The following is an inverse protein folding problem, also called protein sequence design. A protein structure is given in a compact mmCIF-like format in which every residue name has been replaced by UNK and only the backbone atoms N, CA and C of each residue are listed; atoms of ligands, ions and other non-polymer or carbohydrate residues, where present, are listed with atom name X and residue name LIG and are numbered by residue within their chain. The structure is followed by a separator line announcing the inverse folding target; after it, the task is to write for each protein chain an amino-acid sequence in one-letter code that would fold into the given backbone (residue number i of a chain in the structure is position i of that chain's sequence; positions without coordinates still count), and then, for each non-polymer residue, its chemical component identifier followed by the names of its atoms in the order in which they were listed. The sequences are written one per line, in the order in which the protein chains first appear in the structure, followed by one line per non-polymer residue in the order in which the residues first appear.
data_IF_877485030745
#
_entry.id   IF_877485030745
#
_cell.length_a   1.000
_cell.length_b   1.000
_cell.length_c   1.000
_cell.angle_alpha   90.00
_cell.angle_beta   90.00
_cell.angle_gamma   90.00
#
_symmetry.space_group_name_H-M   'P 1'
#
loop_
_entity.id
_entity.type
_entity.pdbx_description
1 polymer ?
#
# COMPACT_ATOMS: atom_id res chain seq x y z
N UNK A 1 -8.79 -34.41 50.38
CA UNK A 1 -8.50 -34.64 48.77
C UNK A 1 -8.92 -33.60 48.54
N UNK A 2 -7.70 -32.70 47.66
CA UNK A 2 -8.36 -32.06 46.57
C UNK A 2 -9.33 -32.21 45.15
N UNK A 3 -10.32 -31.69 45.09
CA UNK A 3 -11.13 -32.85 43.50
C UNK A 3 -10.88 -32.23 42.05
N UNK A 4 -10.68 -33.27 41.40
CA UNK A 4 -10.19 -33.21 40.08
C UNK A 4 -10.85 -31.55 39.48
N UNK A 5 -11.51 -31.09 39.80
CA UNK A 5 -12.53 -29.57 39.00
C UNK A 5 -11.54 -29.32 39.78
N UNK A 6 -10.94 -28.86 41.11
CA UNK A 6 -10.18 -27.83 41.63
C UNK A 6 -8.58 -27.86 40.72
N UNK A 7 -8.55 -28.57 40.59
CA UNK A 7 -6.92 -28.82 40.09
C UNK A 7 -6.96 -28.16 38.67
N UNK A 8 -7.76 -28.50 37.61
CA UNK A 8 -8.40 -28.14 36.12
C UNK A 8 -8.66 -26.87 36.45
N UNK A 9 -9.06 -26.29 37.50
CA UNK A 9 -9.73 -24.56 37.53
C UNK A 9 -8.22 -23.88 37.89
N UNK A 10 -7.37 -24.24 38.69
CA UNK A 10 -5.91 -24.07 39.21
C UNK A 10 -5.12 -23.93 37.50
N UNK A 11 -5.49 -24.78 36.70
CA UNK A 11 -4.66 -24.62 35.47
C UNK A 11 -5.02 -23.98 34.47
N UNK A 12 -5.91 -23.87 34.16
CA UNK A 12 -6.76 -23.46 33.58
C UNK A 12 -6.80 -21.49 34.02
N UNK A 13 -6.17 -20.94 35.39
CA UNK A 13 -6.09 -19.62 35.96
C UNK A 13 -4.28 -19.94 35.55
N UNK A 14 -3.62 -20.36 35.52
CA UNK A 14 -2.20 -20.45 35.18
C UNK A 14 -1.99 -20.72 34.09
N UNK A 15 -3.09 -21.30 33.05
CA UNK A 15 -2.57 -20.61 31.55
C UNK A 15 -2.99 -19.47 31.10
N UNK A 16 -4.29 -18.76 31.88
CA UNK A 16 -4.82 -17.36 31.26
C UNK A 16 -3.71 -16.70 32.28
N UNK A 17 -2.66 -16.67 33.07
CA UNK A 17 -1.83 -15.98 33.49
C UNK A 17 -0.79 -15.96 32.33
N UNK A 18 -0.29 -17.29 32.19
CA UNK A 18 0.48 -17.20 31.42
C UNK A 18 0.49 -16.52 29.84
N UNK A 19 -0.88 -16.55 29.40
CA UNK A 19 -1.19 -15.72 28.43
C UNK A 19 -1.42 -14.34 28.09
N UNK A 20 -1.88 -13.88 29.56
CA UNK A 20 -1.68 -12.21 30.01
C UNK A 20 -0.24 -11.90 30.00
N UNK A 21 0.45 -12.67 30.20
CA UNK A 21 1.84 -12.25 30.35
C UNK A 21 2.73 -12.36 29.12
N UNK A 22 2.39 -12.80 28.57
CA UNK A 22 2.77 -13.33 27.00
C UNK A 22 2.49 -12.27 26.04
N UNK A 23 1.19 -11.30 26.57
CA UNK A 23 0.09 -10.49 25.32
C UNK A 23 1.02 -8.82 26.13
N UNK A 24 1.47 -9.03 27.48
CA UNK A 24 2.33 -7.81 27.98
C UNK A 24 3.49 -7.75 27.87
N UNK A 25 4.56 -8.88 27.30
CA UNK A 25 5.60 -8.60 27.03
C UNK A 25 5.98 -9.00 25.55
N UNK A 26 4.52 -8.86 24.34
CA UNK A 26 4.98 -8.76 22.63
C UNK A 26 4.33 -7.09 23.31
N UNK A 27 3.75 -6.60 24.05
CA UNK A 27 3.48 -5.43 23.74
C UNK A 27 4.66 -4.35 24.13
N UNK A 28 5.91 -5.05 25.16
CA UNK A 28 6.77 -3.84 25.86
C UNK A 28 7.70 -4.68 24.81
N UNK A 29 8.18 -5.83 23.78
CA UNK A 29 9.06 -6.00 22.98
C UNK A 29 9.01 -5.02 21.27
N UNK A 30 7.51 -4.08 21.55
CA UNK A 30 7.53 -3.31 20.20
C UNK A 30 8.43 -2.22 20.44
N UNK A 31 9.70 -2.40 19.47
CA UNK A 31 10.70 -2.09 19.14
C UNK A 31 10.44 -0.17 18.90
N UNK A 32 10.67 0.62 18.87
CA UNK A 32 10.12 1.88 18.26
C UNK A 32 10.25 2.02 16.67
N UNK A 33 9.23 2.04 16.08
CA UNK A 33 9.79 1.97 14.61
C UNK A 33 10.79 3.02 14.10
N UNK A 34 11.50 2.70 13.48
CA UNK A 34 12.69 4.07 12.92
C UNK A 34 11.33 5.24 12.37
N UNK A 35 11.52 6.58 12.89
CA UNK A 35 10.98 7.44 12.73
C UNK A 35 11.06 7.61 10.68
N UNK A 36 10.36 7.53 10.39
CA UNK A 36 9.69 7.62 9.02
C UNK A 36 10.33 8.83 8.47
N UNK A 37 11.05 9.06 7.22
CA UNK A 37 11.61 10.23 6.59
C UNK A 37 10.76 11.35 6.24
N UNK A 38 10.69 12.60 6.25
CA UNK A 38 9.81 13.75 6.16
C UNK A 38 9.30 13.58 4.49
N UNK A 39 7.70 13.75 4.54
CA UNK A 39 7.03 13.36 3.46
C UNK A 39 7.08 11.53 2.44
N UNK A 40 7.60 10.82 3.21
CA UNK A 40 6.67 9.73 3.27
C UNK A 40 5.53 9.44 3.77
N UNK A 41 5.02 8.27 2.95
CA UNK A 41 3.40 8.12 3.77
C UNK A 41 3.23 6.61 3.83
N UNK A 42 3.08 5.82 5.11
CA UNK A 42 2.47 4.89 5.34
C UNK A 42 2.05 4.09 4.29
N UNK A 43 2.15 2.69 4.02
CA UNK A 43 1.66 1.26 2.96
C UNK A 43 0.98 0.86 3.82
N UNK A 44 -0.33 0.84 3.31
CA UNK A 44 -1.45 -0.39 4.04
C UNK A 44 -1.16 -1.79 2.94
N UNK A 45 -0.90 -2.66 3.11
CA UNK A 45 -0.58 -4.03 2.58
C UNK A 45 -2.07 -4.77 2.37
N UNK A 46 -2.75 -4.64 3.17
CA UNK A 46 -4.27 -5.24 3.14
C UNK A 46 -5.00 -4.32 2.15
N UNK A 47 -4.28 -2.76 1.48
CA UNK A 47 -5.49 -2.08 0.88
C UNK A 47 -4.63 -2.49 -0.69
N UNK A 48 -3.59 -3.10 -0.28
CA UNK A 48 -2.69 -3.52 -2.04
C UNK A 48 -4.03 -4.37 -3.08
N UNK A 49 -3.76 -4.44 -4.21
CA UNK A 49 -4.43 -4.79 -5.58
C UNK A 49 -3.83 -6.34 -5.10
N UNK A 50 -4.59 -7.41 -4.80
CA UNK A 50 -3.86 -8.62 -5.66
C UNK A 50 -2.76 -8.68 -6.67
N UNK A 51 -1.67 -8.90 -6.29
CA UNK A 51 -0.66 -9.49 -7.31
C UNK A 51 -0.19 -10.39 -7.23
N UNK A 52 -0.50 -11.28 -8.51
CA UNK A 52 -0.05 -12.50 -9.57
C UNK A 52 1.30 -12.61 -9.04
N UNK A 53 2.22 -12.01 -8.88
CA UNK A 53 3.67 -12.04 -8.79
C UNK A 53 4.07 -12.50 -7.85
N UNK A 54 5.54 -13.55 -7.93
CA UNK A 54 6.34 -14.24 -7.03
C UNK A 54 7.01 -13.17 -6.11
N UNK A 55 7.17 -11.88 -6.45
CA UNK A 55 7.36 -11.00 -5.41
C UNK A 55 6.71 -10.21 -4.84
N UNK A 56 7.09 -9.23 -3.26
CA UNK A 56 6.24 -8.44 -2.62
C UNK A 56 7.64 -7.06 -3.34
N UNK A 57 6.82 -5.98 -3.39
CA UNK A 57 7.12 -5.01 -3.86
C UNK A 57 8.19 -4.07 -3.13
N UNK A 58 9.18 -3.79 -3.54
CA UNK A 58 9.88 -2.96 -2.73
C UNK A 58 9.34 -1.95 -1.69
N UNK A 59 8.67 -0.82 -1.82
CA UNK A 59 8.50 -0.28 -0.91
C UNK A 59 6.86 -1.00 -0.35
N UNK A 60 6.25 -1.92 -0.63
CA UNK A 60 5.73 -2.85 0.44
C UNK A 60 6.46 -3.49 1.30
N UNK A 61 7.84 -4.11 1.68
CA UNK A 61 8.83 -4.56 1.90
C UNK A 61 9.20 -3.27 3.02
N UNK A 62 9.83 -2.31 2.54
CA UNK A 62 10.08 -1.25 2.96
C UNK A 62 9.16 -0.53 4.48
N UNK A 63 7.73 -0.73 3.89
CA UNK A 63 6.79 -0.23 4.95
C UNK A 63 5.88 1.47 4.46
N UNK A 64 6.73 2.00 3.60
CA UNK A 64 6.26 3.34 3.13
C UNK A 64 6.85 3.70 1.86
N UNK A 65 6.21 4.54 1.03
CA UNK A 65 6.40 5.43 -0.23
C UNK A 65 7.44 6.10 -0.12
N UNK A 66 7.99 6.73 -0.89
CA UNK A 66 8.72 7.62 -0.79
C UNK A 66 8.88 8.93 -2.31
N UNK A 67 8.94 9.84 -2.24
CA UNK A 67 9.00 10.50 -3.59
C UNK A 67 9.61 10.47 -4.93
N UNK A 68 9.27 10.13 -5.88
CA UNK A 68 9.80 9.64 -6.86
C UNK A 68 10.57 10.59 -8.29
N UNK A 69 11.20 11.19 -8.45
CA UNK A 69 11.85 11.83 -9.51
C UNK A 69 11.20 11.18 -10.67
N UNK A 70 10.56 11.52 -12.29
CA UNK A 70 10.60 10.98 -13.71
C UNK A 70 10.58 12.22 -14.10
N UNK A 71 10.64 11.79 -15.54
CA UNK A 71 10.94 12.83 -16.39
C UNK A 71 9.49 12.24 -17.84
N UNK A 72 8.62 13.49 -17.67
CA UNK A 72 7.38 12.79 -18.50
C UNK A 72 8.07 12.57 -19.83
N UNK A 73 7.49 11.53 -20.75
CA UNK A 73 7.68 10.67 -21.55
C UNK A 73 7.12 11.61 -23.05
N UNK A 74 6.12 12.63 -23.02
CA UNK A 74 5.48 13.68 -23.81
C UNK A 74 6.20 15.00 -23.95
N UNK A 75 6.31 15.83 -22.82
CA UNK A 75 6.49 16.74 -22.28
C UNK A 75 8.22 17.07 -21.83
N UNK A 76 8.61 15.88 -21.87
CA UNK A 76 10.26 16.11 -20.93
C UNK A 76 10.23 16.66 -19.65
N UNK A 77 9.18 17.70 -19.24
CA UNK A 77 9.03 18.13 -17.99
C UNK A 77 9.72 17.01 -16.63
N UNK A 78 10.59 17.22 -15.97
CA UNK A 78 10.82 16.61 -14.64
C UNK A 78 9.77 16.87 -13.85
N UNK A 79 9.34 16.00 -13.10
CA UNK A 79 7.77 16.13 -12.28
C UNK A 79 8.36 14.85 -10.52
N UNK A 80 7.77 14.96 -10.10
CA UNK A 80 8.09 14.27 -8.38
C UNK A 80 6.82 13.35 -8.56
N UNK A 81 6.68 12.11 -8.66
CA UNK A 81 5.99 11.21 -8.03
C UNK A 81 5.80 11.43 -6.38
N UNK A 82 5.18 11.59 -5.59
CA UNK A 82 4.91 12.08 -4.51
C UNK A 82 4.45 10.71 -4.26
N UNK A 83 4.98 10.48 -2.56
CA UNK A 83 4.11 9.24 -1.67
C UNK A 83 2.87 9.22 -1.64
N UNK A 84 2.64 10.26 -1.49
CA UNK A 84 0.91 10.77 -1.48
C UNK A 84 0.19 9.86 -2.33
N UNK A 85 0.94 10.70 -4.11
CA UNK A 85 -0.06 10.38 -5.19
C UNK A 85 0.30 8.83 -5.93
N UNK A 86 0.71 8.45 -4.74
CA UNK A 86 1.82 6.53 -4.63
C UNK A 86 0.57 5.92 -4.23
N UNK A 87 0.48 6.10 -2.71
CA UNK A 87 -0.41 5.46 -1.86
C UNK A 87 -1.87 6.07 -2.94
N UNK A 88 -2.05 6.79 -3.13
CA UNK A 88 -3.68 6.78 -3.32
C UNK A 88 -4.16 5.95 -4.98
N UNK A 89 -2.75 5.79 -5.63
CA UNK A 89 -2.55 4.76 -7.17
C UNK A 89 -3.01 3.54 -6.54
N UNK A 90 -2.02 3.06 -5.69
CA UNK A 90 -2.12 1.50 -5.07
C UNK A 90 -2.90 1.48 -4.74
N UNK A 91 -3.38 1.83 -3.11
CA UNK A 91 -4.47 1.42 -2.23
C UNK A 91 -5.76 1.90 -2.28
N UNK A 92 -6.18 3.14 -3.48
CA UNK A 92 -7.92 3.75 -3.59
C UNK A 92 -7.69 3.50 -4.98
N UNK A 93 -6.88 3.43 -6.07
CA UNK A 93 -7.45 3.64 -7.24
C UNK A 93 -7.06 1.95 -7.99
N UNK A 94 -6.36 1.13 -6.93
CA UNK A 94 -5.83 -0.37 -7.14
C UNK A 94 -4.94 -0.55 -8.42
N UNK A 95 -3.91 0.41 -8.68
CA UNK A 95 -3.37 0.08 -9.94
C UNK A 95 -2.33 -0.93 -9.60
N UNK A 96 -1.86 -1.64 -10.43
CA UNK A 96 -0.90 -2.87 -10.60
C UNK A 96 0.48 -1.96 -9.69
N UNK A 97 0.91 -3.40 -8.97
CA UNK A 97 2.01 -2.17 -7.78
C UNK A 97 3.42 -2.44 -8.58
N UNK A 98 3.86 -3.25 -10.01
CA UNK A 98 5.15 -2.14 -10.68
C UNK A 98 4.74 -1.52 -11.54
N UNK A 99 3.66 -0.62 -11.35
CA UNK A 99 3.11 0.32 -12.39
C UNK A 99 3.96 1.89 -12.12
N UNK A 100 4.23 2.43 -13.02
CA UNK A 100 5.23 3.71 -12.03
C UNK A 100 4.53 4.99 -12.98
N UNK A 101 4.41 6.58 -12.21
CA UNK A 101 4.12 7.68 -13.44
C UNK A 101 5.15 7.59 -14.19
N UNK A 102 4.76 7.79 -15.40
CA UNK A 102 5.83 8.34 -17.06
C UNK A 102 5.22 9.08 -17.54
N UNK A 103 4.23 9.90 -17.09
CA UNK A 103 3.28 11.00 -17.65
C UNK A 103 3.25 11.90 -16.75
N UNK A 104 3.54 13.47 -16.77
CA UNK A 104 2.45 14.18 -16.08
C UNK A 104 1.18 14.65 -16.22
N UNK A 105 0.20 15.24 -15.15
CA UNK A 105 -0.74 15.50 -15.32
C UNK A 105 -1.35 15.91 -16.55
N UNK A 106 -0.70 17.42 -17.07
CA UNK A 106 -1.27 17.88 -17.65
C UNK A 106 -1.01 17.03 -19.32
N UNK A 107 -0.19 16.14 -19.14
CA UNK A 107 -0.51 15.35 -20.32
C UNK A 107 -1.21 13.85 -20.30
N UNK A 108 -1.76 13.62 -19.43
CA UNK A 108 -2.28 12.75 -18.75
C UNK A 108 -4.30 13.16 -18.72
N UNK A 109 -4.45 14.44 -18.99
CA UNK A 109 -5.35 14.88 -19.28
C UNK A 109 -5.70 15.33 -20.29
N UNK A 110 -4.74 15.89 -21.39
CA UNK A 110 -4.83 15.77 -22.50
C UNK A 110 -5.21 14.71 -23.38
N UNK A 111 -4.69 13.61 -22.99
CA UNK A 111 -4.88 12.89 -23.64
C UNK A 111 -6.04 11.59 -23.36
N UNK A 112 -6.29 12.07 -22.24
CA UNK A 112 -8.14 11.77 -22.08
C UNK A 112 -9.08 12.21 -22.62
N UNK A 113 -8.55 13.75 -22.99
CA UNK A 113 -9.60 14.64 -23.83
C UNK A 113 -9.50 14.37 -25.73
N UNK A 114 -8.19 14.07 -25.69
CA UNK A 114 -8.25 13.61 -26.94
C UNK A 114 -8.67 12.17 -27.64
N UNK A 115 -8.83 11.21 -26.38
CA UNK A 115 -9.54 9.88 -27.20
C UNK A 115 -11.14 10.36 -27.20
N UNK A 116 -11.50 10.73 -26.01
CA UNK A 116 -13.08 11.28 -26.62
C UNK A 116 -13.00 12.28 -27.87
N UNK A 117 -12.01 12.59 -28.66
CA UNK A 117 -12.55 13.05 -29.77
C UNK A 117 -11.79 12.34 -30.86
N UNK A 118 -11.30 11.19 -30.94
CA UNK A 118 -11.32 10.23 -32.05
C UNK A 118 -12.19 9.34 -32.13
N UNK A 119 -13.17 9.21 -31.31
CA UNK A 119 -14.43 8.21 -31.32
C UNK A 119 -15.54 8.90 -32.00
N UNK A 120 -15.27 10.38 -32.52
CA UNK A 120 -16.08 10.76 -33.12
C UNK A 120 -15.78 11.04 -34.70
N UNK A 121 -14.54 11.00 -35.43
CA UNK A 121 -13.71 10.79 -36.75
C UNK A 121 -14.49 9.18 -37.05
N UNK A 122 -13.82 7.97 -36.42
CA UNK A 122 -15.06 7.06 -36.84
C UNK A 122 -15.61 6.73 -37.04
N UNK A 123 -16.89 7.22 -36.54
CA UNK A 123 -18.66 7.45 -36.85
C UNK A 123 -18.58 7.91 -38.72
N UNK A 124 -18.39 8.76 -38.88
CA UNK A 124 -17.97 9.71 -39.95
C UNK A 124 -17.27 8.19 -41.64
N UNK A 125 -16.88 7.84 -40.64
CA UNK A 125 -16.04 7.08 -42.01
C UNK A 125 -16.85 5.43 -42.45
N UNK A 126 -17.93 5.29 -41.75
CA UNK A 126 -19.14 4.19 -41.91
C UNK A 126 -20.01 4.36 -42.62
N UNK A 127 -20.23 6.04 -43.44
CA UNK A 127 -21.58 5.78 -44.17
C UNK A 127 -20.60 5.71 -45.58
#
# INVERSE_FOLDING_TARGET
MCSGKQKRAAIMARCRERRAQAFLAARTLSAPMPPRPCGSAPVDKLLLAPSNSYGEPVFATRGYYVDVHFTCRDCASQEVWTAAQQKWWYEVAKGYVYSTAVRCLACRRQRRSGRMNNNKCNTIKAS
#
